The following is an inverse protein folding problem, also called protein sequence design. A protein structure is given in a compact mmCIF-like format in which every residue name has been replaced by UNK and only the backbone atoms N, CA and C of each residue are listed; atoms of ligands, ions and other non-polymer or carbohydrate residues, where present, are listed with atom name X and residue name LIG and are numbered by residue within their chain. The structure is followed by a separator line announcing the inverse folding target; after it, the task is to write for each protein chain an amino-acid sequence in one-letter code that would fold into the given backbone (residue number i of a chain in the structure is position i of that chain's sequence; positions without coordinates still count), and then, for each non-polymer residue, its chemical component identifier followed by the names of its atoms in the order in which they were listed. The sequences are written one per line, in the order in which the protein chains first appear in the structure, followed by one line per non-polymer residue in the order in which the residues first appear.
data_IF_036584374164
#
_entry.id   IF_036584374164
#
_cell.length_a   1.000
_cell.length_b   1.000
_cell.length_c   1.000
_cell.angle_alpha   90.00
_cell.angle_beta   90.00
_cell.angle_gamma   90.00
#
_symmetry.space_group_name_H-M   'P 1'
#
loop_
_entity.id
_entity.type
_entity.pdbx_description
1 polymer ?
#
# COMPACT_ATOMS: atom_id res chain seq x y z
N UNK A 1 -10.86 8.64 20.55
CA UNK A 1 -10.47 7.85 19.37
C UNK A 1 -9.99 6.51 20.22
N UNK A 2 -10.08 6.49 21.38
CA UNK A 2 -9.83 4.94 22.15
C UNK A 2 -10.95 4.55 21.97
N UNK A 3 -12.37 4.46 21.43
CA UNK A 3 -13.39 3.35 20.88
C UNK A 3 -13.21 3.67 19.71
N UNK A 4 -12.40 3.64 18.93
CA UNK A 4 -11.73 3.13 17.57
C UNK A 4 -11.09 2.17 17.45
N UNK A 5 -10.46 2.23 18.12
CA UNK A 5 -9.75 0.87 18.65
C UNK A 5 -10.37 -0.41 19.70
N UNK A 6 -11.43 -0.20 20.05
CA UNK A 6 -11.98 -1.03 20.76
C UNK A 6 -12.42 -1.88 19.58
N UNK A 7 -13.16 -1.35 18.47
CA UNK A 7 -13.84 -1.98 17.47
C UNK A 7 -13.43 -2.11 16.11
N UNK A 8 -12.01 -1.98 16.39
CA UNK A 8 -11.39 -1.77 15.18
C UNK A 8 -11.13 -3.47 14.46
N UNK A 9 -11.28 -4.74 15.70
CA UNK A 9 -11.15 -6.22 15.48
C UNK A 9 -12.30 -6.47 14.42
N UNK A 10 -13.48 -5.67 14.49
CA UNK A 10 -14.61 -6.30 14.24
C UNK A 10 -14.37 -6.12 12.29
N UNK A 11 -13.65 -5.08 12.17
CA UNK A 11 -13.29 -4.97 10.47
C UNK A 11 -12.11 -5.36 10.04
N UNK A 12 -11.07 -6.28 10.62
CA UNK A 12 -9.96 -6.80 10.38
C UNK A 12 -10.48 -8.46 10.21
N UNK A 13 -9.91 -8.78 9.01
CA UNK A 13 -10.08 -10.29 8.11
C UNK A 13 -9.27 -11.01 8.44
N UNK A 14 -8.64 -12.40 8.46
CA UNK A 14 -7.38 -13.29 7.74
C UNK A 14 -5.82 -12.28 8.55
N UNK A 15 -5.22 -11.56 7.84
CA UNK A 15 -3.98 -11.64 7.46
C UNK A 15 -4.05 -10.15 8.60
N UNK A 16 -4.96 -9.32 8.63
CA UNK A 16 -4.66 -7.69 9.29
C UNK A 16 -5.35 -8.64 10.02
N UNK A 17 -6.57 -9.55 10.92
CA UNK A 17 -6.79 -9.67 12.36
C UNK A 17 -5.31 -10.52 12.69
N UNK A 18 -4.94 -11.28 12.44
CA UNK A 18 -3.81 -11.71 12.76
C UNK A 18 -2.58 -10.94 13.38
N UNK A 19 -2.03 -10.36 12.21
CA UNK A 19 -1.30 -8.88 12.52
C UNK A 19 -1.79 -8.04 13.82
N UNK A 20 -2.92 -7.48 13.74
CA UNK A 20 -3.66 -6.91 15.07
C UNK A 20 -3.19 -7.75 16.33
N UNK A 21 -3.60 -9.22 16.38
CA UNK A 21 -3.81 -10.09 17.51
C UNK A 21 -2.07 -10.21 18.00
N UNK A 22 -1.03 -9.62 17.20
CA UNK A 22 0.16 -9.45 17.49
C UNK A 22 0.79 -7.71 17.98
N UNK A 23 -0.04 -6.96 17.47
CA UNK A 23 0.63 -5.42 17.82
C UNK A 23 -0.11 -4.73 18.46
N UNK A 24 -1.54 -5.09 18.66
CA UNK A 24 -2.75 -4.49 19.62
C UNK A 24 -1.78 -3.83 21.00
N UNK A 25 -1.27 -4.88 21.61
CA UNK A 25 -0.91 -4.41 23.35
C UNK A 25 0.38 -2.88 23.23
N UNK A 26 0.82 -3.40 21.66
CA UNK A 26 1.77 -1.70 21.85
C UNK A 26 1.05 -0.47 21.10
N UNK A 27 0.11 -0.73 20.51
CA UNK A 27 -0.65 0.31 19.68
C UNK A 27 -1.97 1.07 20.42
N UNK A 28 -1.60 1.99 21.22
CA UNK A 28 -2.77 2.74 22.45
C UNK A 28 -3.51 4.20 21.54
N UNK A 29 -2.92 4.87 20.81
CA UNK A 29 -3.69 5.45 19.75
C UNK A 29 -3.92 5.42 18.75
N UNK A 30 -5.20 5.77 17.88
CA UNK A 30 -5.65 5.84 16.39
C UNK A 30 -4.73 6.06 15.62
N UNK A 31 -4.30 7.06 15.91
CA UNK A 31 -2.87 7.86 15.27
C UNK A 31 -1.72 6.76 14.60
N UNK A 32 -1.53 6.52 15.44
CA UNK A 32 -0.37 4.66 15.76
C UNK A 32 -0.89 3.64 15.40
N UNK A 33 -2.24 3.39 15.01
CA UNK A 33 -2.72 2.42 14.27
C UNK A 33 -3.02 2.40 13.01
N UNK A 34 -3.56 4.11 12.57
CA UNK A 34 -3.02 4.06 11.03
C UNK A 34 -1.72 4.39 10.69
N UNK A 35 -0.71 4.35 11.38
CA UNK A 35 0.75 4.55 10.79
C UNK A 35 1.47 2.86 10.74
N UNK A 36 1.10 2.41 12.02
CA UNK A 36 1.32 1.02 11.87
C UNK A 36 0.93 0.21 10.48
N UNK A 37 -0.59 0.22 10.71
CA UNK A 37 -1.50 -0.85 9.34
C UNK A 37 -0.83 -0.28 8.00
N UNK A 38 -0.39 1.08 7.85
CA UNK A 38 -0.16 1.65 6.89
C UNK A 38 1.50 1.14 6.25
N UNK A 39 2.03 0.96 7.47
CA UNK A 39 3.35 0.49 7.08
C UNK A 39 3.21 -1.18 6.94
N UNK A 40 2.70 -1.80 7.45
CA UNK A 40 2.55 -3.34 8.08
C UNK A 40 1.68 -3.74 5.84
N UNK A 41 0.60 -2.86 5.47
CA UNK A 41 -0.22 -3.37 4.39
C UNK A 41 0.11 -2.30 3.07
N UNK A 42 0.48 -0.90 3.33
CA UNK A 42 0.61 -0.15 2.31
C UNK A 42 1.30 -0.48 1.41
N UNK A 43 2.17 -0.96 1.75
CA UNK A 43 3.76 -1.20 1.00
C UNK A 43 3.21 -2.17 -0.27
N UNK A 44 1.64 -3.05 0.21
CA UNK A 44 1.32 -4.00 -0.83
C UNK A 44 0.60 -3.38 -1.90
N UNK A 45 0.05 -2.45 -0.86
CA UNK A 45 -0.87 -1.67 -2.30
C UNK A 45 -0.53 -0.68 -3.09
N UNK A 46 0.87 -0.42 -2.79
CA UNK A 46 1.62 0.93 -3.45
C UNK A 46 2.70 0.40 -4.38
N UNK A 47 3.28 -1.06 -4.44
CA UNK A 47 3.51 -1.51 -5.27
C UNK A 47 2.54 -2.59 -6.06
N UNK A 48 1.33 -3.05 -5.90
CA UNK A 48 0.13 -3.07 -6.76
C UNK A 48 -0.04 -2.12 -7.24
N UNK A 49 -0.37 -0.81 -7.06
CA UNK A 49 -0.79 0.17 -7.97
C UNK A 49 0.35 0.39 -9.00
N UNK A 50 1.14 0.56 -8.80
CA UNK A 50 2.98 0.85 -9.51
C UNK A 50 2.99 -0.55 -10.71
N UNK A 51 2.64 -1.77 -9.88
CA UNK A 51 2.34 -2.92 -11.15
C UNK A 51 1.81 -2.90 -11.99
N UNK A 52 0.66 -2.33 -12.03
CA UNK A 52 -0.54 -1.84 -12.70
C UNK A 52 -0.61 -0.65 -13.69
N UNK A 53 0.03 0.07 -13.02
CA UNK A 53 0.60 0.98 -13.84
C UNK A 53 1.34 0.77 -15.05
N UNK A 54 2.83 0.03 -14.88
CA UNK A 54 3.63 -0.69 -15.46
C UNK A 54 2.99 -1.80 -16.58
N UNK A 55 2.39 -2.03 -16.08
CA UNK A 55 1.29 -3.44 -17.27
C UNK A 55 0.57 -2.80 -18.01
N UNK A 56 -0.09 -1.36 -18.01
CA UNK A 56 -0.95 -1.07 -18.58
C UNK A 56 -0.89 0.43 -19.43
N UNK A 57 1.06 0.63 -18.77
CA UNK A 57 1.64 1.84 -19.70
C UNK A 57 1.49 1.47 -21.64
N UNK A 58 1.37 1.99 -22.31
CA UNK A 58 1.59 1.32 -23.87
C UNK A 58 2.04 3.34 -24.18
N UNK A 59 2.87 3.10 -25.01
CA UNK A 59 3.72 4.18 -25.85
C UNK A 59 2.21 5.04 -26.69
N UNK A 60 2.47 5.96 -26.44
CA UNK A 60 1.46 7.03 -27.21
C UNK A 60 1.86 7.12 -28.43
N UNK A 61 0.59 8.01 -29.32
CA UNK A 61 1.17 8.35 -30.60
C UNK A 61 2.26 9.41 -30.94
N UNK A 62 2.47 10.08 -29.76
CA UNK A 62 3.17 11.75 -29.67
C UNK A 62 4.14 11.28 -28.77
N UNK A 63 4.52 10.19 -28.45
CA UNK A 63 5.77 10.00 -27.46
C UNK A 63 7.29 9.24 -28.17
N UNK A 64 8.24 9.57 -28.45
CA UNK A 64 9.06 9.06 -28.55
C UNK A 64 9.58 7.18 -28.14
N UNK A 65 10.35 6.60 -28.93
CA UNK A 65 10.75 5.51 -27.60
C UNK A 65 11.81 5.26 -27.00
N UNK A 66 12.76 6.82 -27.21
CA UNK A 66 13.64 6.75 -25.70
C UNK A 66 12.77 7.31 -24.66
N UNK A 67 11.09 8.01 -24.74
CA UNK A 67 10.81 9.10 -23.99
C UNK A 67 9.84 7.81 -23.10
N UNK A 68 9.39 6.49 -24.15
CA UNK A 68 8.62 5.64 -23.83
C UNK A 68 9.60 4.67 -22.99
N UNK A 69 10.74 4.24 -23.35
CA UNK A 69 11.80 3.90 -22.65
C UNK A 69 12.11 3.78 -21.37
N UNK A 70 12.47 5.46 -21.02
CA UNK A 70 12.77 6.22 -19.82
C UNK A 70 11.47 6.53 -19.24
N UNK A 71 10.80 6.13 -19.37
CA UNK A 71 9.22 6.59 -18.48
C UNK A 71 9.38 4.56 -17.99
N UNK A 72 9.34 3.85 -19.04
CA UNK A 72 9.21 2.40 -18.05
C UNK A 72 10.22 2.41 -17.25
N UNK A 73 11.30 2.43 -17.37
CA UNK A 73 12.89 2.27 -16.72
C UNK A 73 12.54 2.74 -15.23
N UNK A 74 11.95 4.58 -15.11
CA UNK A 74 11.07 4.96 -13.80
C UNK A 74 10.17 4.34 -13.52
N UNK A 75 9.20 3.66 -13.88
CA UNK A 75 7.74 2.77 -13.53
C UNK A 75 8.22 1.74 -12.64
N UNK A 76 9.68 0.68 -13.52
CA UNK A 76 10.28 -0.35 -13.44
C UNK A 76 10.74 -0.26 -11.04
N UNK A 77 11.32 1.12 -11.46
CA UNK A 77 11.77 1.58 -10.04
C UNK A 77 11.14 2.12 -8.71
N UNK A 78 9.80 1.71 -8.94
CA UNK A 78 8.66 2.01 -8.07
C UNK A 78 7.85 0.69 -7.88
N UNK A 79 8.25 -0.16 -8.42
CA UNK A 79 7.87 -1.91 -8.25
C UNK A 79 8.98 -2.69 -7.28
#
# INVERSE_FOLDING_TARGET
DEQKLQYITVHLQDDAHRWWARVSGTITTWSSFIEAVTKAFGSTKAQQLAFEQLKSYKQTVNQSVIQYYDKIMELCKKV
#
